data_IF_170712203560
#
_entry.id   IF_170712203560
#
_cell.length_a   1.000
_cell.length_b   1.000
_cell.length_c   1.000
_cell.angle_alpha   90.00
_cell.angle_beta   90.00
_cell.angle_gamma   90.00
#
_symmetry.space_group_name_H-M   'P 1'
#
loop_
_entity.id
_entity.type
_entity.pdbx_description
1 polymer ?
#
# COMPACT_ATOMS: atom_id res chain seq x y z
N UNK A 1 15.27 -29.97 0.21
CA UNK A 1 15.09 -27.88 0.98
C UNK A 1 14.06 -27.83 1.73
N UNK A 2 14.49 -27.39 3.11
CA UNK A 2 13.39 -26.75 3.86
C UNK A 2 13.61 -25.60 3.53
N UNK A 3 12.15 -24.89 3.17
CA UNK A 3 12.16 -23.54 3.22
C UNK A 3 11.24 -23.15 4.15
N UNK A 4 11.76 -22.12 4.91
CA UNK A 4 11.32 -21.30 6.44
C UNK A 4 11.03 -20.08 6.17
N UNK A 5 9.58 -20.00 6.22
CA UNK A 5 8.96 -19.15 5.91
C UNK A 5 8.41 -18.50 7.42
N UNK A 6 9.23 -17.27 7.23
CA UNK A 6 8.73 -16.68 9.04
C UNK A 6 7.52 -15.79 9.04
N UNK A 7 6.61 -16.22 8.79
CA UNK A 7 5.40 -15.50 8.90
C UNK A 7 5.42 -14.41 9.61
N UNK A 8 5.67 -14.06 10.59
CA UNK A 8 6.16 -13.02 11.49
C UNK A 8 6.35 -11.60 10.66
N UNK A 9 7.60 -11.89 10.03
CA UNK A 9 8.15 -10.88 8.83
C UNK A 9 8.00 -10.36 7.41
N UNK A 10 6.89 -11.53 7.17
CA UNK A 10 5.47 -10.82 6.30
C UNK A 10 4.60 -10.15 6.49
N UNK A 11 4.35 -10.41 7.68
CA UNK A 11 3.03 -9.61 8.33
C UNK A 11 3.76 -8.24 8.61
N UNK A 12 5.14 -7.80 9.30
CA UNK A 12 5.68 -6.81 9.21
C UNK A 12 5.56 -6.15 7.59
N UNK A 13 5.96 -6.93 7.08
CA UNK A 13 6.19 -6.10 5.79
C UNK A 13 5.07 -5.43 5.16
N UNK A 14 3.91 -6.47 5.66
CA UNK A 14 2.38 -6.05 5.30
C UNK A 14 2.16 -4.51 5.92
N UNK A 15 2.44 -4.61 7.24
CA UNK A 15 2.66 -3.21 8.16
C UNK A 15 2.95 -1.97 7.28
N UNK A 16 4.21 -2.30 6.80
CA UNK A 16 5.37 -1.45 6.39
C UNK A 16 4.70 -1.02 4.68
N UNK A 17 4.12 -1.54 4.31
CA UNK A 17 3.59 -1.52 3.10
C UNK A 17 2.66 -0.61 3.06
N UNK A 18 1.34 -0.87 3.95
CA UNK A 18 0.35 -0.29 4.42
C UNK A 18 0.68 1.72 4.68
N UNK A 19 1.47 1.69 5.60
CA UNK A 19 2.04 2.98 5.89
C UNK A 19 2.68 3.49 5.24
N UNK A 20 3.32 2.88 4.19
CA UNK A 20 3.93 3.75 3.14
C UNK A 20 2.38 4.03 2.02
N UNK A 21 1.81 2.96 1.37
CA UNK A 21 0.67 3.43 1.28
C UNK A 21 0.02 4.84 1.65
N UNK A 22 -0.23 4.77 3.07
CA UNK A 22 -1.05 5.96 3.32
C UNK A 22 -0.22 7.36 3.37
N UNK A 23 1.02 6.99 3.79
CA UNK A 23 2.09 8.52 3.37
C UNK A 23 1.89 8.72 1.50
N UNK A 24 2.42 7.73 0.61
CA UNK A 24 1.74 7.98 -0.68
C UNK A 24 0.74 8.87 -1.02
N UNK A 25 -0.78 7.88 -0.19
CA UNK A 25 -1.77 8.99 -0.60
C UNK A 25 -1.94 10.35 0.31
N UNK A 26 -1.00 10.75 1.36
CA UNK A 26 -1.06 11.88 1.56
C UNK A 26 -0.19 12.56 1.27
N UNK A 27 0.52 12.60 0.37
CA UNK A 27 1.82 12.96 -0.17
C UNK A 27 0.74 13.50 -1.48
N UNK A 28 -0.03 12.80 -2.14
CA UNK A 28 -0.42 12.97 -3.11
C UNK A 28 -1.47 14.12 -2.90
N UNK A 29 -2.55 13.94 -1.94
CA UNK A 29 -3.22 15.05 -1.15
C UNK A 29 -3.29 16.21 -1.03
N UNK A 30 -1.93 16.82 -0.42
CA UNK A 30 -1.14 17.53 -0.53
C UNK A 30 -0.65 17.81 -1.09
N UNK A 31 -0.34 17.71 -2.21
CA UNK A 31 0.06 17.93 -3.92
C UNK A 31 -1.11 18.96 -4.62
N UNK A 32 -2.16 17.83 -4.19
CA UNK A 32 -3.32 18.75 -5.07
C UNK A 32 -3.73 19.83 -4.34
N UNK A 33 -3.88 19.69 -3.20
CA UNK A 33 -3.83 20.91 -2.38
C UNK A 33 -2.96 22.31 -2.63
N UNK A 34 -1.77 21.99 -2.97
CA UNK A 34 -0.98 22.84 -3.26
C UNK A 34 -1.18 23.46 -4.24
N UNK A 35 -0.94 22.77 -5.31
CA UNK A 35 -1.76 23.00 -6.73
C UNK A 35 -2.73 24.20 -6.95
N UNK A 36 -3.59 23.67 -5.94
CA UNK A 36 -5.28 24.26 -5.84
C UNK A 36 -4.56 26.21 -5.43
N UNK A 37 -4.20 25.73 -4.15
CA UNK A 37 -3.34 27.35 -3.82
C UNK A 37 -2.73 27.93 -4.06
N UNK A 38 -1.98 27.51 -5.25
CA UNK A 38 -1.38 27.88 -6.06
C UNK A 38 -1.60 28.96 -7.18
N UNK A 39 -2.90 28.85 -7.25
CA UNK A 39 -3.97 29.41 -8.18
C UNK A 39 -4.45 30.84 -8.02
N UNK A 40 -4.06 31.32 -6.63
CA UNK A 40 -3.80 32.62 -6.52
C UNK A 40 -2.54 33.21 -6.75
N UNK A 41 -1.21 32.70 -6.87
CA UNK A 41 -0.14 33.16 -7.18
C UNK A 41 -0.19 33.04 -8.56
N UNK A 42 -0.51 31.87 -9.24
CA UNK A 42 0.47 31.72 -10.54
C UNK A 42 -1.38 31.40 -11.21
N UNK A 43 -1.80 32.86 -12.07
CA UNK A 43 -2.98 32.80 -12.97
C UNK A 43 -2.30 32.64 -14.56
N UNK A 44 -3.27 32.28 -15.20
CA UNK A 44 -2.96 32.30 -16.47
C UNK A 44 -3.54 31.11 -17.40
N UNK A 45 -3.26 30.69 -18.68
CA UNK A 45 -3.73 29.73 -19.58
C UNK A 45 -2.53 28.39 -18.96
N UNK A 46 -1.51 28.84 -18.15
CA UNK A 46 -0.33 27.97 -18.09
C UNK A 46 -0.70 26.81 -17.03
N UNK A 47 -1.33 28.16 -15.95
CA UNK A 47 -2.00 27.29 -14.61
C UNK A 47 -2.74 26.52 -15.03
N UNK A 48 -4.07 26.43 -15.63
CA UNK A 48 -4.86 26.09 -16.02
C UNK A 48 -4.90 24.64 -17.18
N UNK A 49 -3.38 24.79 -17.85
CA UNK A 49 -3.05 23.85 -18.66
C UNK A 49 -2.40 22.69 -17.21
N UNK A 50 -1.81 23.20 -17.12
CA UNK A 50 -0.66 22.45 -15.75
C UNK A 50 -2.00 21.41 -14.57
N UNK A 51 -3.28 22.57 -14.08
CA UNK A 51 -4.10 21.73 -13.37
C UNK A 51 -5.27 20.99 -13.98
N UNK A 52 -5.05 21.17 -15.39
CA UNK A 52 -6.07 20.03 -15.96
C UNK A 52 -5.28 18.60 -16.25
N UNK A 53 -4.25 18.82 -16.79
CA UNK A 53 -2.83 17.44 -16.73
C UNK A 53 -2.95 16.70 -15.52
N UNK A 54 -2.58 17.46 -14.17
CA UNK A 54 -2.72 16.97 -13.21
C UNK A 54 -4.19 15.70 -12.78
N UNK A 55 -5.45 17.09 -12.95
CA UNK A 55 -6.76 16.32 -12.96
C UNK A 55 -6.62 14.59 -13.86
N UNK A 56 -6.62 14.54 -14.59
CA UNK A 56 -6.16 13.35 -15.47
C UNK A 56 -4.92 12.81 -15.09
N UNK A 57 -4.14 13.12 -14.20
CA UNK A 57 -3.73 11.77 -13.39
C UNK A 57 -3.83 11.07 -12.39
N UNK A 58 -5.08 12.18 -11.46
CA UNK A 58 -5.57 11.53 -10.75
C UNK A 58 -6.10 10.28 -10.67
N UNK A 59 -7.11 9.43 -11.48
CA UNK A 59 -7.20 8.31 -11.61
C UNK A 59 -6.26 7.44 -11.24
N UNK A 60 -5.19 7.15 -12.20
CA UNK A 60 -4.34 6.61 -11.93
C UNK A 60 -3.23 6.90 -10.87
N UNK A 61 -3.03 7.77 -10.27
CA UNK A 61 -2.55 7.64 -9.14
C UNK A 61 -3.35 7.27 -7.82
N UNK A 62 -4.73 7.13 -8.02
CA UNK A 62 -5.41 6.75 -7.12
C UNK A 62 -5.47 5.28 -6.97
N UNK A 63 -5.51 4.59 -8.38
CA UNK A 63 -5.45 3.57 -8.83
C UNK A 63 -4.16 2.56 -7.91
N UNK A 64 -2.85 3.62 -8.06
CA UNK A 64 -1.81 3.01 -7.36
C UNK A 64 -2.28 3.09 -5.67
N UNK A 65 -2.34 3.79 -5.73
CA UNK A 65 -2.44 3.51 -3.94
C UNK A 65 -3.53 2.55 -3.91
N UNK A 66 -4.31 1.90 -4.47
CA UNK A 66 -5.18 0.75 -4.39
C UNK A 66 -4.77 -0.58 -4.50
N UNK A 67 -3.29 -0.55 -5.61
CA UNK A 67 -2.63 -1.66 -5.91
C UNK A 67 -1.77 -1.74 -4.52
N UNK A 68 -1.23 -0.94 -4.25
CA UNK A 68 -0.09 -0.81 -3.16
C UNK A 68 -1.25 -1.34 -1.29
N UNK A 69 -2.35 -0.96 -1.45
CA UNK A 69 -3.22 -1.42 -0.16
C UNK A 69 -3.72 -2.90 -0.36
N UNK A 70 -3.84 -3.14 -1.83
CA UNK A 70 -4.37 -4.40 -1.72
C UNK A 70 -3.21 -5.37 -1.86
N UNK A 71 -1.86 -4.64 -2.21
CA UNK A 71 -0.57 -5.75 -1.89
C UNK A 71 -0.35 -6.05 -0.14
N UNK A 72 -0.39 -4.63 0.52
CA UNK A 72 -0.54 -4.84 1.91
C UNK A 72 -1.10 -6.34 2.30
N UNK A 73 -2.55 -6.33 1.47
CA UNK A 73 -3.71 -7.45 1.84
C UNK A 73 -3.39 -8.41 1.44
N UNK A 74 -2.94 -9.06 0.41
CA UNK A 74 -2.02 -10.26 0.22
C UNK A 74 -1.10 -10.18 0.87
N UNK A 75 -0.28 -9.42 1.54
CA UNK A 75 1.44 -10.10 2.50
C UNK A 75 0.66 -10.71 3.37
N UNK A 76 -0.31 -9.86 4.29
CA UNK A 76 -1.03 -10.00 5.50
C UNK A 76 -2.06 -11.39 5.56
N UNK A 77 -2.67 -12.06 4.52
CA UNK A 77 -3.01 -12.81 4.38
C UNK A 77 -2.41 -14.27 4.13
N UNK A 78 -1.07 -14.37 3.03
CA UNK A 78 0.02 -15.04 3.08
C UNK A 78 0.48 -14.98 4.82
N UNK A 79 0.76 -13.98 5.33
CA UNK A 79 0.96 -14.40 6.62
C UNK A 79 0.00 -15.05 7.57
N UNK A 80 -1.46 -14.84 7.33
CA UNK A 80 -2.11 -15.80 8.37
C UNK A 80 -1.79 -16.94 7.38
N UNK A 81 -1.95 -17.35 6.68
CA UNK A 81 -2.02 -18.98 6.07
C UNK A 81 -0.43 -19.67 6.41
N UNK A 82 0.67 -18.65 6.53
CA UNK A 82 2.07 -19.97 7.05
C UNK A 82 1.45 -19.96 8.19
N UNK A 83 1.06 -18.70 9.43
CA UNK A 83 0.95 -18.70 10.43
C UNK A 83 -0.11 -20.11 10.71
N UNK A 84 -1.57 -20.14 10.05
CA UNK A 84 -1.80 -21.55 10.34
C UNK A 84 -1.69 -22.55 10.12
N UNK A 85 -1.02 -23.09 8.87
CA UNK A 85 0.30 -24.12 8.04
C UNK A 85 1.34 -24.43 9.11
N UNK A 86 2.03 -23.83 10.43
CA UNK A 86 2.43 -23.90 11.32
C UNK A 86 2.38 -24.02 12.43
N UNK A 87 0.93 -23.62 12.97
CA UNK A 87 0.34 -24.16 14.04
C UNK A 87 -0.30 -25.77 13.70
N UNK A 88 -0.36 -25.97 12.62
CA UNK A 88 -1.41 -27.65 12.58
C UNK A 88 -0.37 -28.11 12.28
N UNK A 89 0.73 -27.99 11.83
CA UNK A 89 2.02 -29.35 11.88
C UNK A 89 2.24 -28.88 13.46
N UNK A 90 2.64 -28.30 14.21
CA UNK A 90 2.95 -28.28 15.75
C UNK A 90 1.81 -29.48 16.28
N UNK A 91 0.42 -29.28 15.90
CA UNK A 91 -0.53 -29.99 16.56
C UNK A 91 -0.66 -31.45 16.47
N UNK A 92 -0.26 -31.73 14.65
CA UNK A 92 -0.13 -32.77 14.34
C UNK A 92 1.15 -33.46 14.99
N UNK A 93 2.05 -32.96 15.01
CA UNK A 93 3.53 -33.51 15.56
C UNK A 93 2.98 -33.68 17.17
N UNK A 94 2.10 -33.79 18.28
CA UNK A 94 1.77 -33.47 19.05
C UNK A 94 0.87 -34.33 19.21
N UNK A 95 0.27 -34.79 17.89
CA UNK A 95 -0.22 -36.36 17.99
C UNK A 95 0.26 -37.44 17.92
N UNK A 96 1.05 -37.27 16.82
CA UNK A 96 2.38 -38.51 16.95
C UNK A 96 3.18 -38.73 18.09
N UNK A 97 2.90 -38.09 19.19
CA UNK A 97 3.78 -38.47 20.55
C UNK A 97 2.90 -39.21 21.31
#
# INVERSE_FOLDING_TARGET
MKILVDYSEVYQASVYVKNKADSYNDLIQNLYKKVEQMQSIWQGVDHLAFQNQLEEFRPSLNEMYQVIQEYSNVLKQTASVYEQLQQDRVAQARLLL
#
